data_IF_751698598687
#
_entry.id   IF_751698598687
#
_cell.length_a   1.000
_cell.length_b   1.000
_cell.length_c   1.000
_cell.angle_alpha   90.00
_cell.angle_beta   90.00
_cell.angle_gamma   90.00
#
_symmetry.space_group_name_H-M   'P 1'
#
loop_
_entity.id
_entity.type
_entity.pdbx_description
1 polymer ?
#
# COMPACT_ATOMS: atom_id res chain seq x y z
N UNK A 1 -31.24 27.57 -26.50
CA UNK A 1 -29.87 27.63 -26.56
C UNK A 1 -28.81 27.55 -25.42
N UNK A 2 -29.09 28.36 -24.38
CA UNK A 2 -28.85 28.77 -22.88
C UNK A 2 -29.03 27.06 -22.22
N UNK A 3 -30.46 26.87 -22.32
CA UNK A 3 -30.47 25.19 -21.38
C UNK A 3 -29.57 24.50 -21.85
N UNK A 4 -29.74 23.84 -22.94
CA UNK A 4 -29.06 22.57 -23.66
C UNK A 4 -27.60 22.82 -23.94
N UNK A 5 -26.91 23.84 -23.33
CA UNK A 5 -25.51 24.25 -22.83
C UNK A 5 -25.25 24.23 -21.31
N UNK A 6 -26.23 24.08 -20.60
CA UNK A 6 -26.04 23.75 -19.52
C UNK A 6 -26.26 22.31 -18.99
N UNK A 7 -27.16 21.47 -19.77
CA UNK A 7 -27.74 20.39 -19.79
C UNK A 7 -26.05 19.58 -20.28
N UNK A 8 -25.58 19.96 -21.21
CA UNK A 8 -24.44 19.36 -21.80
C UNK A 8 -23.34 19.73 -20.78
N UNK A 9 -23.10 20.26 -19.99
CA UNK A 9 -22.21 20.87 -19.06
C UNK A 9 -22.26 19.53 -18.06
N UNK A 10 -23.58 19.24 -17.68
CA UNK A 10 -23.95 18.23 -16.56
C UNK A 10 -23.85 17.25 -17.33
N UNK A 11 -23.93 16.42 -18.55
CA UNK A 11 -24.00 15.45 -18.92
C UNK A 11 -22.08 15.02 -18.87
N UNK A 12 -21.25 16.36 -19.45
CA UNK A 12 -19.97 15.85 -19.15
C UNK A 12 -19.40 15.82 -17.66
N UNK A 13 -19.80 16.49 -17.03
CA UNK A 13 -19.34 16.16 -15.62
C UNK A 13 -20.11 14.51 -14.99
N UNK A 14 -20.91 14.01 -15.39
CA UNK A 14 -21.56 12.56 -14.91
C UNK A 14 -20.40 12.25 -15.39
N UNK A 15 -20.08 11.77 -16.84
CA UNK A 15 -19.74 11.49 -17.44
C UNK A 15 -17.96 11.09 -16.65
N UNK A 16 -17.81 12.04 -16.42
CA UNK A 16 -16.06 11.88 -15.48
C UNK A 16 -16.27 11.80 -14.53
N UNK A 17 -17.43 11.96 -13.56
CA UNK A 17 -17.29 11.33 -12.29
C UNK A 17 -17.61 9.66 -12.22
N UNK A 18 -18.60 9.38 -13.34
CA UNK A 18 -18.54 7.70 -13.83
C UNK A 18 -16.87 7.00 -14.27
N UNK A 19 -16.18 7.79 -14.65
CA UNK A 19 -14.67 7.17 -15.01
C UNK A 19 -13.44 7.68 -14.03
N UNK A 20 -14.14 8.19 -12.58
CA UNK A 20 -13.35 9.00 -11.84
C UNK A 20 -12.81 7.26 -10.61
N UNK A 21 -11.26 7.18 -11.21
CA UNK A 21 -11.18 5.48 -10.32
C UNK A 21 -11.25 6.12 -8.62
N UNK A 22 -12.20 5.55 -7.66
CA UNK A 22 -11.53 5.39 -6.63
C UNK A 22 -10.19 4.57 -5.85
N UNK A 23 -9.83 5.01 -5.12
CA UNK A 23 -8.54 4.50 -4.60
C UNK A 23 -9.17 3.74 -3.60
N UNK A 24 -8.33 2.35 -3.34
CA UNK A 24 -9.26 1.06 -2.34
C UNK A 24 -8.29 1.20 -1.25
N UNK A 25 -8.58 2.10 -0.59
CA UNK A 25 -7.57 2.03 0.70
C UNK A 25 -8.01 1.14 1.78
N UNK A 26 -7.05 0.45 2.05
CA UNK A 26 -7.46 -0.60 3.23
C UNK A 26 -6.13 -0.99 3.69
N UNK A 27 -6.92 -1.03 5.22
CA UNK A 27 -6.44 -0.92 6.62
C UNK A 27 -5.56 -2.57 6.60
N UNK A 28 -4.00 -2.49 6.67
CA UNK A 28 -3.09 -3.89 6.93
C UNK A 28 -2.58 -3.67 8.13
N UNK A 29 -2.70 -4.58 9.39
CA UNK A 29 -1.94 -4.95 9.87
C UNK A 29 -1.36 -5.67 10.15
N UNK A 30 0.38 -5.94 10.85
CA UNK A 30 1.09 -6.85 11.13
C UNK A 30 1.57 -6.26 12.34
N UNK A 31 2.03 -7.48 13.07
CA UNK A 31 2.95 -8.04 14.33
C UNK A 31 4.15 -8.14 14.36
N UNK A 32 5.21 -7.43 14.97
CA UNK A 32 6.46 -7.26 14.48
C UNK A 32 6.68 -7.46 16.04
N UNK A 33 7.83 -8.76 16.33
CA UNK A 33 8.52 -8.93 17.60
C UNK A 33 9.88 -8.90 16.87
N UNK A 34 10.43 -8.14 17.94
CA UNK A 34 11.65 -7.48 17.48
C UNK A 34 12.66 -8.38 18.91
N UNK A 35 13.55 -8.82 18.54
CA UNK A 35 14.62 -9.86 19.47
C UNK A 35 15.89 -9.62 18.75
N UNK A 36 16.88 -9.98 19.68
CA UNK A 36 18.03 -10.42 19.12
C UNK A 36 18.38 -12.09 18.87
N UNK A 37 19.50 -12.55 17.96
CA UNK A 37 19.38 -13.70 17.77
C UNK A 37 20.93 -13.79 16.78
N UNK A 38 21.22 -15.31 16.03
CA UNK A 38 22.87 -15.39 15.55
C UNK A 38 22.65 -15.72 14.12
N UNK A 39 23.21 -14.86 13.63
CA UNK A 39 23.13 -15.28 12.26
C UNK A 39 24.92 -15.22 10.91
N UNK A 40 24.38 -15.88 10.17
CA UNK A 40 26.22 -16.33 9.44
C UNK A 40 25.90 -16.66 7.91
N UNK A 41 25.41 -15.39 7.05
CA UNK A 41 24.97 -15.25 6.07
C UNK A 41 25.92 -15.43 4.87
N UNK A 42 27.40 -14.76 5.85
CA UNK A 42 28.92 -14.92 4.62
C UNK A 42 29.76 -15.87 5.13
N UNK A 43 29.24 -16.66 6.46
CA UNK A 43 30.25 -18.07 6.86
C UNK A 43 30.55 -17.73 8.28
N UNK A 44 30.65 -16.62 8.79
CA UNK A 44 30.79 -15.58 10.11
C UNK A 44 29.53 -15.57 10.78
N UNK A 45 29.43 -16.17 12.05
CA UNK A 45 28.45 -15.89 13.20
C UNK A 45 28.44 -14.59 13.69
N UNK A 46 27.58 -14.15 13.70
CA UNK A 46 27.64 -12.74 14.48
C UNK A 46 25.68 -12.69 15.37
N UNK A 47 25.81 -12.01 16.54
CA UNK A 47 24.74 -11.35 16.94
C UNK A 47 24.22 -10.03 16.12
N UNK A 48 23.03 -10.63 15.34
CA UNK A 48 21.94 -9.04 14.91
C UNK A 48 20.63 -9.41 15.93
N UNK A 49 19.82 -8.25 15.15
CA UNK A 49 18.79 -7.78 15.54
C UNK A 49 17.63 -8.35 14.32
N UNK A 50 16.47 -9.10 14.42
CA UNK A 50 15.70 -10.13 13.89
C UNK A 50 14.18 -9.27 14.08
N UNK A 51 12.76 -9.13 13.24
CA UNK A 51 12.04 -8.81 13.48
C UNK A 51 11.10 -10.43 12.49
N UNK A 52 10.39 -10.93 13.96
CA UNK A 52 10.16 -12.32 13.55
C UNK A 52 10.88 -13.35 13.11
N UNK A 53 12.05 -13.07 13.60
CA UNK A 53 13.56 -14.00 13.59
C UNK A 53 13.72 -14.14 11.81
N UNK A 54 13.60 -12.80 10.99
CA UNK A 54 13.98 -13.43 9.46
C UNK A 54 14.99 -12.51 9.43
N UNK A 55 15.58 -12.85 8.21
CA UNK A 55 17.33 -12.01 7.68
C UNK A 55 16.92 -12.75 6.23
N UNK A 56 16.33 -11.60 5.50
CA UNK A 56 15.70 -10.45 5.34
C UNK A 56 14.70 -10.34 6.33
N UNK A 57 14.08 -9.75 6.83
CA UNK A 57 13.04 -8.58 7.54
C UNK A 57 11.87 -9.46 6.76
N UNK A 58 10.28 -9.51 7.04
CA UNK A 58 9.62 -9.43 6.88
C UNK A 58 9.33 -8.57 6.09
N UNK A 59 8.93 -8.99 4.37
CA UNK A 59 8.21 -7.96 3.47
C UNK A 59 6.77 -7.49 3.57
N UNK A 60 6.75 -6.37 3.80
CA UNK A 60 5.02 -5.63 3.69
C UNK A 60 4.64 -5.19 2.46
N UNK A 61 3.81 -6.21 2.38
CA UNK A 61 3.10 -5.72 0.51
C UNK A 61 1.20 -5.17 1.13
N UNK A 62 1.09 -3.70 0.38
CA UNK A 62 0.45 -2.98 0.59
C UNK A 62 -0.03 -2.40 -0.66
N UNK A 63 -1.29 -1.71 -1.02
CA UNK A 63 -1.59 -1.68 -2.32
C UNK A 63 -1.72 -0.04 -1.90
N UNK A 64 -1.93 0.65 -2.97
CA UNK A 64 -1.92 2.39 -2.86
C UNK A 64 -3.17 2.56 -2.99
N UNK A 65 -3.41 3.23 -1.85
CA UNK A 65 -4.95 3.93 -1.51
C UNK A 65 -4.62 4.25 0.21
#
# INVERSE_FOLDING_TARGET
MLANMFTARIALAAVILLWARSSNAALRTYNFTIHSGTRAPDGVSREVYLINGQQPGPLIEVDEG
#
